data_IF_668526493102
#
_entry.id   IF_668526493102
#
_cell.length_a   1.000
_cell.length_b   1.000
_cell.length_c   1.000
_cell.angle_alpha   90.00
_cell.angle_beta   90.00
_cell.angle_gamma   90.00
#
_symmetry.space_group_name_H-M   'P 1'
#
loop_
_entity.id
_entity.type
_entity.pdbx_description
1 polymer ?
#
# COMPACT_ATOMS: atom_id res chain seq x y z
N UNK A 1 -17.77 -6.64 -6.05
CA UNK A 1 -16.81 -6.20 -5.15
C UNK A 1 -16.66 -6.86 -3.75
N UNK A 2 -15.24 -7.04 -3.12
CA UNK A 2 -14.90 -7.78 -1.98
C UNK A 2 -14.46 -6.58 -1.10
N UNK A 3 -15.11 -5.77 -0.29
CA UNK A 3 -14.93 -4.96 1.11
C UNK A 3 -14.07 -5.21 1.94
N UNK A 4 -13.43 -4.92 2.33
CA UNK A 4 -12.29 -5.60 3.38
C UNK A 4 -11.45 -4.23 3.93
N UNK A 5 -10.39 -5.16 4.83
CA UNK A 5 -9.61 -3.99 5.79
C UNK A 5 -7.70 -4.37 5.81
N UNK A 6 -7.09 -3.81 5.31
CA UNK A 6 -5.52 -4.06 5.63
C UNK A 6 -5.59 -4.30 7.26
N UNK A 7 -5.42 -5.23 7.45
CA UNK A 7 -5.41 -5.80 9.08
C UNK A 7 -4.28 -4.76 10.26
N UNK A 8 -3.16 -4.03 9.47
CA UNK A 8 -2.36 -3.02 10.29
C UNK A 8 -2.55 -2.61 11.27
N UNK A 9 -3.99 -1.89 11.08
CA UNK A 9 -4.36 -0.66 12.44
C UNK A 9 -4.68 -1.83 13.30
N UNK A 10 -4.49 -2.67 13.34
CA UNK A 10 -5.33 -3.92 14.68
C UNK A 10 -4.54 -5.32 15.00
N UNK A 11 -3.12 -4.63 14.92
CA UNK A 11 -1.38 -5.60 14.78
C UNK A 11 -1.06 -5.72 16.34
N UNK A 12 -2.09 -4.94 17.08
CA UNK A 12 -2.61 -5.42 19.06
C UNK A 12 -3.35 -6.11 18.99
N UNK A 13 -3.86 -6.78 18.42
CA UNK A 13 -4.87 -7.98 18.74
C UNK A 13 -4.73 -9.14 18.11
N UNK A 14 -4.64 -10.44 18.29
CA UNK A 14 -5.27 -11.29 17.94
C UNK A 14 -5.70 -11.83 16.88
N UNK A 15 -5.32 -12.53 15.58
CA UNK A 15 -5.84 -12.61 14.47
C UNK A 15 -7.45 -12.85 14.68
N UNK A 16 -7.57 -14.13 15.06
CA UNK A 16 -8.84 -14.51 15.38
C UNK A 16 -10.34 -13.19 16.34
N UNK A 17 -9.68 -12.14 17.09
CA UNK A 17 -10.63 -11.06 17.05
C UNK A 17 -10.68 -10.15 16.42
N UNK A 18 -9.42 -10.26 15.64
CA UNK A 18 -8.92 -8.99 14.42
C UNK A 18 -10.23 -9.55 13.13
N UNK A 19 -10.41 -10.79 12.61
CA UNK A 19 -11.04 -11.66 11.56
C UNK A 19 -12.60 -11.07 12.27
N UNK A 20 -13.47 -11.45 13.66
CA UNK A 20 -14.30 -11.17 14.45
C UNK A 20 -15.27 -9.59 14.39
N UNK A 21 -13.89 -8.84 14.59
CA UNK A 21 -14.13 -6.91 14.72
C UNK A 21 -14.59 -7.01 12.68
N UNK A 22 -13.92 -7.06 12.08
CA UNK A 22 -14.21 -7.02 10.68
C UNK A 22 -15.70 -7.89 9.93
N UNK A 23 -15.94 -9.12 10.42
CA UNK A 23 -17.38 -9.51 10.21
C UNK A 23 -18.47 -8.75 11.14
N UNK A 24 -18.21 -8.09 12.13
CA UNK A 24 -19.05 -7.01 12.90
C UNK A 24 -19.05 -6.08 12.49
N UNK A 25 -18.43 -5.66 11.63
CA UNK A 25 -18.23 -4.30 10.55
C UNK A 25 -19.15 -4.32 9.62
N UNK A 26 -19.36 -5.83 9.05
CA UNK A 26 -20.11 -6.08 7.62
C UNK A 26 -18.95 -6.02 6.62
N UNK A 27 -17.27 -6.41 6.72
CA UNK A 27 -16.56 -6.33 5.65
C UNK A 27 -15.85 -8.09 5.81
N UNK A 28 -15.90 -8.18 4.66
CA UNK A 28 -16.03 -9.58 3.97
C UNK A 28 -14.71 -10.14 3.75
N UNK A 29 -13.73 -9.38 3.63
CA UNK A 29 -12.32 -9.27 3.26
C UNK A 29 -11.50 -9.01 3.89
N UNK A 30 -10.15 -9.49 4.02
CA UNK A 30 -8.72 -8.95 4.26
C UNK A 30 -7.38 -9.20 4.06
N UNK A 31 -6.46 -8.20 4.08
CA UNK A 31 -5.47 -8.05 3.80
C UNK A 31 -4.53 -8.17 5.23
N UNK A 32 -3.53 -9.11 4.73
CA UNK A 32 -2.09 -9.18 6.24
C UNK A 32 -1.12 -8.84 5.90
N UNK A 33 0.11 -7.95 6.61
CA UNK A 33 0.68 -8.04 6.55
C UNK A 33 2.06 -9.01 6.38
N UNK A 34 2.70 -9.26 5.74
CA UNK A 34 4.11 -10.36 5.59
C UNK A 34 5.33 -10.11 5.35
N UNK A 35 5.51 -8.45 5.46
CA UNK A 35 7.10 -8.19 6.00
C UNK A 35 7.04 -6.87 5.80
N UNK A 36 8.07 -6.41 5.37
CA UNK A 36 8.62 -4.62 4.80
C UNK A 36 8.97 -3.92 6.10
N UNK A 37 7.86 -2.84 6.23
CA UNK A 37 8.15 -1.66 7.09
C UNK A 37 7.74 -2.38 8.70
N UNK A 38 6.45 -3.00 9.02
CA UNK A 38 6.01 -3.37 9.67
C UNK A 38 6.13 -4.89 10.26
N UNK A 39 6.03 -5.57 11.76
CA UNK A 39 5.65 -6.76 11.96
C UNK A 39 4.69 -7.61 11.19
N UNK A 40 4.79 -8.79 11.13
CA UNK A 40 3.75 -9.45 11.09
C UNK A 40 2.99 -10.85 11.88
N UNK A 41 2.20 -9.87 13.26
CA UNK A 41 1.55 -10.46 14.15
C UNK A 41 0.24 -11.30 13.94
N UNK A 42 -0.39 -11.15 12.24
CA UNK A 42 -1.15 -11.96 11.87
C UNK A 42 -1.05 -13.41 11.47
N UNK A 43 0.02 -13.40 11.00
CA UNK A 43 0.76 -14.35 10.15
C UNK A 43 1.84 -15.33 10.67
N UNK A 44 1.63 -16.39 10.84
CA UNK A 44 3.12 -17.21 10.97
C UNK A 44 3.62 -17.85 9.62
N UNK A 45 3.95 -16.94 9.44
CA UNK A 45 4.78 -17.08 7.80
C UNK A 45 5.85 -18.40 7.15
N UNK A 46 6.86 -19.05 8.42
CA UNK A 46 7.77 -19.95 8.11
C UNK A 46 6.91 -21.27 8.57
N UNK A 47 6.05 -21.33 8.88
CA UNK A 47 5.09 -22.45 9.30
C UNK A 47 4.12 -22.84 7.93
N UNK A 48 3.38 -21.49 7.70
CA UNK A 48 2.83 -21.27 6.53
C UNK A 48 3.26 -21.86 4.96
N UNK A 49 4.88 -21.38 5.05
CA UNK A 49 5.76 -22.10 3.64
C UNK A 49 6.13 -23.27 3.89
N UNK A 50 6.33 -24.11 5.22
CA UNK A 50 7.02 -25.31 5.42
C UNK A 50 6.04 -26.41 5.37
N UNK A 51 4.26 -25.87 5.61
CA UNK A 51 3.67 -26.97 6.12
C UNK A 51 2.21 -26.63 5.10
N UNK A 52 1.61 -27.97 5.03
CA UNK A 52 0.09 -27.82 3.88
C UNK A 52 -0.80 -27.51 5.06
N UNK A 53 -0.75 -28.56 6.13
CA UNK A 53 -1.46 -28.35 7.35
C UNK A 53 -1.75 -27.18 8.14
N UNK A 54 -0.38 -26.64 7.73
CA UNK A 54 -0.71 -25.20 9.01
C UNK A 54 -1.50 -23.93 7.57
N UNK A 55 -1.21 -24.60 6.33
CA UNK A 55 -1.74 -23.63 5.16
C UNK A 55 -3.75 -23.56 5.96
N UNK A 56 -3.64 -25.01 5.61
CA UNK A 56 -5.33 -25.29 5.93
C UNK A 56 -5.53 -24.71 7.11
N UNK A 57 -4.93 -25.32 8.17
CA UNK A 57 -5.86 -24.73 9.54
C UNK A 57 -5.77 -22.68 9.67
N UNK A 58 -5.03 -22.29 9.02
CA UNK A 58 -4.69 -20.86 8.94
C UNK A 58 -5.80 -20.34 8.05
N UNK A 59 -5.73 -20.86 6.74
CA UNK A 59 -7.24 -20.42 5.81
C UNK A 59 -8.50 -21.03 6.45
N UNK A 60 -8.65 -21.97 7.35
CA UNK A 60 -9.90 -22.78 8.36
C UNK A 60 -10.42 -21.45 9.17
N UNK A 61 -9.83 -20.45 9.45
CA UNK A 61 -9.87 -19.43 10.28
C UNK A 61 -11.12 -18.48 9.73
N UNK A 62 -10.29 -17.90 8.87
CA UNK A 62 -10.90 -17.40 7.42
C UNK A 62 -12.12 -17.42 7.21
N UNK A 63 -12.35 -18.79 6.91
CA UNK A 63 -13.74 -19.00 6.63
C UNK A 63 -14.80 -19.36 7.65
N UNK A 64 -14.00 -19.47 8.39
CA UNK A 64 -15.28 -19.77 10.04
C UNK A 64 -15.70 -18.38 10.41
N UNK A 65 -14.58 -17.59 9.74
CA UNK A 65 -15.43 -16.02 10.69
C UNK A 65 -16.27 -15.28 8.53
N UNK A 66 -16.30 -15.73 7.77
CA UNK A 66 -16.87 -15.44 6.63
C UNK A 66 -16.11 -14.80 6.03
N UNK A 67 -14.53 -14.29 6.22
CA UNK A 67 -13.85 -13.43 5.71
C UNK A 67 -13.28 -14.19 4.68
N UNK A 68 -12.60 -13.66 3.54
CA UNK A 68 -11.55 -13.77 2.47
C UNK A 68 -10.39 -13.08 2.75
N UNK A 69 -9.30 -14.20 2.41
CA UNK A 69 -8.22 -13.54 2.47
C UNK A 69 -7.42 -12.95 0.85
N UNK A 70 -7.55 -11.39 0.75
CA UNK A 70 -7.99 -11.11 -0.84
C UNK A 70 -5.98 -10.52 -0.98
N UNK A 71 -5.30 -10.41 0.18
CA UNK A 71 -4.03 -9.80 -0.53
C UNK A 71 -2.80 -10.12 0.75
N UNK A 72 -1.57 -10.55 0.99
CA UNK A 72 -0.41 -10.14 1.62
C UNK A 72 -0.24 -8.56 1.23
N UNK A 73 0.40 -7.73 1.65
CA UNK A 73 0.71 -6.87 1.89
C UNK A 73 2.55 -6.80 2.33
N UNK A 74 3.28 -6.27 1.72
CA UNK A 74 4.75 -6.38 2.11
C UNK A 74 5.07 -4.95 1.62
N UNK A 75 4.60 -3.86 2.52
CA UNK A 75 5.07 -2.90 1.65
C UNK A 75 6.71 -2.62 2.57
N UNK A 76 7.36 -1.98 1.86
CA UNK A 76 8.98 -1.13 1.85
C UNK A 76 9.77 -1.15 1.11
N UNK A 77 10.53 -1.08 1.43
CA UNK A 77 11.83 -0.20 0.51
C UNK A 77 13.28 -1.55 0.16
N UNK A 78 12.92 -2.34 -0.80
CA UNK A 78 13.46 -2.99 -1.15
C UNK A 78 14.98 -2.81 -1.78
N UNK A 79 14.71 -1.84 -2.33
CA UNK A 79 15.73 -0.94 -3.07
C UNK A 79 16.92 -0.09 -1.91
N UNK A 80 16.70 -0.29 -0.60
CA UNK A 80 17.52 0.76 0.11
C UNK A 80 18.55 0.46 0.25
N UNK A 81 19.45 1.38 -0.37
CA UNK A 81 20.77 0.96 0.12
C UNK A 81 21.44 0.62 1.63
N UNK A 82 20.45 0.53 2.32
CA UNK A 82 21.27 0.47 3.99
C UNK A 82 21.27 -1.69 3.92
N UNK A 83 21.97 -2.23 4.38
CA UNK A 83 22.01 -3.83 4.32
C UNK A 83 21.24 -4.02 5.37
N UNK A 84 20.95 -3.37 6.35
CA UNK A 84 19.33 -3.84 7.31
C UNK A 84 18.53 -3.83 6.41
N UNK A 85 17.89 -2.95 5.68
CA UNK A 85 16.56 -2.96 5.18
C UNK A 85 16.79 -3.30 3.78
N UNK A 86 17.03 -2.86 2.74
CA UNK A 86 16.85 -2.87 1.32
C UNK A 86 16.82 -4.61 1.10
N UNK A 87 17.99 -5.80 1.26
CA UNK A 87 17.93 -7.10 1.54
C UNK A 87 16.96 -8.02 2.18
N UNK A 88 16.64 -7.12 3.57
CA UNK A 88 15.62 -7.99 4.14
C UNK A 88 14.24 -7.89 3.50
N UNK A 89 13.78 -6.53 3.33
CA UNK A 89 12.52 -5.96 2.14
C UNK A 89 12.45 -6.73 0.80
N UNK A 90 13.45 -6.98 0.30
CA UNK A 90 13.30 -7.83 -0.95
C UNK A 90 13.11 -9.29 -1.04
N UNK A 91 13.83 -9.64 -0.04
CA UNK A 91 14.03 -11.13 0.54
C UNK A 91 11.73 -11.11 1.44
N UNK A 92 11.54 -10.31 2.16
CA UNK A 92 10.36 -10.35 2.39
C UNK A 92 9.52 -10.43 1.18
N UNK A 93 9.46 -9.84 0.45
CA UNK A 93 8.81 -9.86 -0.92
C UNK A 93 8.60 -10.71 -1.56
N UNK A 94 10.11 -11.54 -1.80
CA UNK A 94 10.59 -12.82 -2.64
C UNK A 94 9.49 -13.92 -1.80
N UNK A 95 9.41 -13.96 -0.37
CA UNK A 95 9.19 -15.11 0.30
C UNK A 95 6.89 -14.66 0.18
N UNK A 96 6.80 -13.39 0.19
CA UNK A 96 5.22 -12.98 0.53
C UNK A 96 4.63 -13.13 -1.12
N UNK A 97 5.58 -13.45 -2.34
CA UNK A 97 5.09 -13.94 -3.49
C UNK A 97 4.60 -15.50 -3.20
N UNK A 98 5.46 -16.40 -2.66
CA UNK A 98 5.67 -17.65 -2.85
C UNK A 98 4.79 -18.18 -1.87
N UNK A 99 4.27 -17.72 -0.89
CA UNK A 99 3.63 -17.60 0.30
C UNK A 99 1.97 -17.34 -0.35
N UNK A 100 2.02 -16.33 -1.22
CA UNK A 100 0.50 -16.32 -2.13
C UNK A 100 0.22 -17.17 -3.01
N UNK A 101 1.14 -17.44 -3.75
CA UNK A 101 0.88 -19.00 -4.57
C UNK A 101 0.55 -20.05 -3.65
N UNK A 102 0.91 -20.30 -2.68
CA UNK A 102 0.78 -21.51 -1.81
C UNK A 102 -0.36 -21.23 -1.34
N UNK A 103 -0.54 -20.28 -0.82
CA UNK A 103 -2.42 -19.58 0.08
C UNK A 103 -3.56 -19.75 -1.01
N UNK A 104 -3.35 -19.55 -2.03
CA UNK A 104 -4.25 -19.43 -2.99
C UNK A 104 -4.51 -18.14 -3.04
N UNK A 105 -3.86 -16.81 -2.95
CA UNK A 105 -4.04 -15.46 -2.83
C UNK A 105 -3.32 -14.95 -3.96
N UNK A 106 -4.05 -14.56 -4.61
CA UNK A 106 -3.22 -13.64 -5.70
C UNK A 106 -3.10 -12.69 -6.69
N UNK A 107 -2.95 -12.17 -4.55
CA UNK A 107 -2.51 -10.75 -4.59
C UNK A 107 -1.37 -10.11 -4.10
N UNK A 108 -0.12 -9.58 -3.81
CA UNK A 108 1.00 -9.06 -3.17
C UNK A 108 0.83 -7.66 -3.42
N UNK A 109 0.48 -6.50 -2.15
CA UNK A 109 0.77 -5.48 -1.83
C UNK A 109 1.83 -4.83 -1.77
N UNK A 110 2.89 -3.73 -2.36
CA UNK A 110 4.14 -3.68 -1.92
C UNK A 110 4.50 -2.71 -2.71
N UNK A 111 5.61 -1.60 -2.14
CA UNK A 111 6.05 -0.12 -3.10
C UNK A 111 7.20 -0.48 -3.33
N UNK A 112 7.53 0.30 -4.77
CA UNK A 112 8.45 0.19 -5.81
C UNK A 112 9.89 0.15 -5.18
N UNK A 113 9.94 1.00 -3.66
CA UNK A 113 11.39 1.23 -3.37
C UNK A 113 11.86 2.38 -3.74
N UNK A 114 13.16 2.82 -3.33
CA UNK A 114 13.89 4.12 -3.40
C UNK A 114 15.58 3.70 -3.27
N UNK A 115 16.09 3.76 -4.36
CA UNK A 115 17.49 3.13 -4.07
C UNK A 115 18.50 4.86 -3.57
N UNK A 116 19.46 4.63 -3.68
CA UNK A 116 20.60 6.33 -3.61
C UNK A 116 20.61 6.75 -4.84
N UNK A 117 21.00 7.79 -5.04
CA UNK A 117 20.98 8.58 -6.23
C UNK A 117 22.55 8.44 -6.96
N UNK A 118 23.47 7.54 -6.56
CA UNK A 118 24.74 7.28 -6.96
C UNK A 118 25.00 5.61 -6.82
N UNK A 119 25.92 5.30 -7.60
CA UNK A 119 26.79 3.68 -7.37
C UNK A 119 27.35 4.26 -5.87
N UNK A 120 27.00 2.58 -5.41
CA UNK A 120 27.50 3.47 -3.43
C UNK A 120 27.25 3.96 -2.27
N UNK A 121 25.91 4.83 -2.97
CA UNK A 121 25.19 6.20 -2.29
C UNK A 121 24.39 5.01 -0.92
N UNK A 122 24.74 5.72 0.12
CA UNK A 122 23.99 5.58 1.87
C UNK A 122 23.08 6.05 2.09
N UNK A 123 22.58 6.91 1.54
CA UNK A 123 20.96 7.32 1.31
C UNK A 123 20.56 7.29 0.52
N UNK A 124 18.89 6.59 0.68
CA UNK A 124 18.08 7.04 -0.54
C UNK A 124 17.67 8.45 -1.74
N UNK A 125 17.66 9.00 -2.38
CA UNK A 125 17.04 10.04 -2.97
C UNK A 125 15.99 10.03 -3.63
N UNK A 126 15.01 10.97 -3.05
CA UNK A 126 13.74 11.35 -4.58
C UNK A 126 13.88 12.26 -4.86
N UNK A 127 13.76 12.36 -6.64
CA UNK A 127 13.90 13.03 -7.09
C UNK A 127 12.62 13.31 -8.05
N UNK A 128 11.84 14.34 -7.84
CA UNK A 128 10.11 14.66 -8.48
C UNK A 128 10.76 15.51 -9.43
N UNK A 129 10.95 16.45 -9.37
CA UNK A 129 11.00 17.54 -10.26
C UNK A 129 12.22 17.47 -10.59
N UNK A 130 12.90 16.95 -11.37
CA UNK A 130 14.49 17.13 -12.48
C UNK A 130 14.74 18.65 -13.33
N UNK A 131 14.79 19.27 -12.68
CA UNK A 131 15.08 20.93 -13.57
C UNK A 131 16.38 21.12 -13.95
N UNK A 132 17.43 20.07 -13.71
CA UNK A 132 18.94 20.34 -14.17
C UNK A 132 18.65 19.09 -14.60
N UNK A 133 20.03 18.60 -15.12
CA UNK A 133 20.59 17.17 -15.41
C UNK A 133 21.14 16.56 -14.79
N UNK A 134 21.61 17.00 -13.68
CA UNK A 134 22.06 16.19 -12.36
C UNK A 134 21.35 15.50 -11.98
N UNK A 135 20.23 15.97 -11.32
CA UNK A 135 18.80 14.98 -10.95
C UNK A 135 18.27 13.88 -11.99
N UNK A 136 18.30 14.43 -13.68
CA UNK A 136 18.42 13.23 -14.92
C UNK A 136 19.51 12.48 -14.35
N UNK A 137 21.00 12.80 -13.98
CA UNK A 137 21.66 11.60 -13.65
C UNK A 137 21.29 10.54 -12.90
N UNK A 138 20.77 11.22 -11.62
CA UNK A 138 19.92 10.17 -10.84
C UNK A 138 19.45 9.63 -10.98
N UNK A 139 18.46 10.14 -11.94
CA UNK A 139 17.01 8.96 -12.25
C UNK A 139 17.22 7.88 -13.09
N UNK A 140 18.62 8.30 -14.14
CA UNK A 140 19.02 7.06 -14.76
C UNK A 140 20.00 6.09 -14.44
N UNK A 141 20.92 6.56 -12.86
CA UNK A 141 21.17 5.33 -11.83
C UNK A 141 19.98 4.75 -11.42
N UNK A 142 19.05 5.36 -10.59
CA UNK A 142 18.35 4.59 -10.12
C UNK A 142 17.33 3.70 -10.88
N UNK A 143 16.94 4.10 -11.48
CA UNK A 143 15.76 3.49 -12.94
C UNK A 143 16.81 2.50 -13.09
N UNK A 144 17.59 3.17 -14.23
CA UNK A 144 18.46 1.77 -15.35
C UNK A 144 19.27 0.91 -14.37
N UNK A 145 20.20 1.15 -13.39
CA UNK A 145 20.77 -0.10 -13.09
C UNK A 145 20.24 -0.44 -11.64
N UNK A 146 19.22 0.40 -10.64
CA UNK A 146 19.17 -0.62 -9.64
C UNK A 146 17.28 -1.26 -9.85
N UNK A 147 16.15 -0.10 -10.25
CA UNK A 147 15.37 -0.64 -10.42
C UNK A 147 14.48 -1.69 -11.56
N UNK A 148 15.07 -1.16 -12.39
CA UNK A 148 14.20 -2.06 -13.57
C UNK A 148 15.65 -3.32 -13.69
N UNK A 149 16.54 -4.02 -13.16
CA UNK A 149 16.57 -5.31 -13.12
C UNK A 149 16.11 -5.92 -12.02
N UNK A 150 15.95 -5.10 -10.56
CA UNK A 150 15.56 -5.88 -9.66
C UNK A 150 13.76 -6.22 -10.07
N UNK A 151 13.25 -5.35 -10.74
CA UNK A 151 11.76 -5.50 -11.02
C UNK A 151 11.35 -6.51 -12.07
N UNK A 152 12.59 -6.69 -12.74
CA UNK A 152 12.74 -7.53 -13.95
C UNK A 152 12.42 -9.24 -13.06
N UNK A 153 13.16 -9.34 -12.42
CA UNK A 153 13.11 -10.13 -11.32
C UNK A 153 12.01 -10.98 -10.67
N UNK A 154 11.16 -9.87 -10.10
CA UNK A 154 10.02 -10.17 -9.77
C UNK A 154 8.97 -10.19 -10.37
N UNK A 155 8.74 -9.43 -11.35
CA UNK A 155 7.89 -9.92 -12.55
C UNK A 155 8.03 -11.53 -12.82
N UNK A 156 9.53 -11.66 -13.30
CA UNK A 156 9.52 -13.04 -13.52
C UNK A 156 9.22 -14.00 -12.38
N UNK A 157 9.44 -13.76 -11.31
CA UNK A 157 8.49 -14.63 -9.89
C UNK A 157 7.17 -14.91 -9.91
N UNK A 158 6.59 -13.57 -10.14
CA UNK A 158 5.39 -13.15 -10.13
C UNK A 158 4.74 -13.73 -10.77
N UNK A 159 5.00 -14.13 -12.37
CA UNK A 159 4.69 -14.60 -13.60
C UNK A 159 4.65 -16.39 -13.47
N UNK A 160 5.90 -17.08 -12.87
CA UNK A 160 6.13 -18.26 -12.34
C UNK A 160 5.03 -18.69 -11.01
N UNK A 161 4.80 -17.51 -10.74
CA UNK A 161 3.83 -18.28 -9.24
C UNK A 161 2.32 -17.53 -9.34
N UNK A 162 1.74 -17.27 -10.60
CA UNK A 162 0.49 -16.55 -11.10
C UNK A 162 0.07 -15.71 -10.17
N UNK A 163 0.82 -14.99 -9.60
CA UNK A 163 0.40 -13.78 -8.97
C UNK A 163 0.32 -12.37 -8.91
N UNK A 164 -0.24 -11.68 -8.93
CA UNK A 164 -0.13 -10.70 -9.13
C UNK A 164 0.44 -9.40 -8.14
N UNK A 165 1.64 -8.06 -8.34
CA UNK A 165 2.52 -7.82 -7.42
C UNK A 165 2.02 -6.47 -7.58
N UNK A 166 1.17 -5.69 -6.96
CA UNK A 166 0.91 -4.46 -6.94
C UNK A 166 1.18 -3.68 -6.50
N UNK A 167 1.62 -2.15 -6.98
CA UNK A 167 2.67 -1.37 -6.35
C UNK A 167 1.99 -0.17 -6.01
N UNK A 168 1.71 -0.02 -4.62
CA UNK A 168 1.08 1.66 -4.16
C UNK A 168 2.39 2.45 -4.50
N UNK A 169 1.50 3.35 -5.30
CA UNK A 169 2.05 4.19 -5.69
C UNK A 169 2.11 5.89 -4.67
N UNK A 170 3.29 5.83 -4.48
CA UNK A 170 3.38 6.08 -2.82
C UNK A 170 4.42 6.96 -2.67
N UNK A 171 4.60 8.43 -2.02
CA UNK A 171 6.04 9.43 -1.89
C UNK A 171 7.05 8.39 -1.32
N UNK A 172 8.42 9.18 -1.27
CA UNK A 172 9.22 8.26 -1.75
C UNK A 172 9.92 7.13 -1.87
N UNK A 173 9.17 6.68 -3.00
CA UNK A 173 9.45 5.65 -3.78
C UNK A 173 10.05 6.45 -4.94
N UNK A 174 9.79 5.31 -5.79
CA UNK A 174 10.34 5.55 -7.38
C UNK A 174 8.90 5.60 -8.38
N UNK A 175 8.38 4.87 -7.85
CA UNK A 175 6.48 4.82 -8.53
C UNK A 175 5.61 5.43 -7.60
N UNK A 176 5.50 6.85 -7.79
CA UNK A 176 4.55 7.73 -6.98
C UNK A 176 3.17 8.39 -7.57
N UNK A 177 3.32 7.93 -8.75
CA UNK A 177 2.23 8.15 -9.72
C UNK A 177 1.75 7.80 -11.05
N UNK A 178 0.65 7.68 -11.33
CA UNK A 178 0.45 6.62 -12.99
C UNK A 178 1.56 7.32 -14.02
N UNK A 179 2.17 8.32 -14.54
CA UNK A 179 3.45 8.06 -14.93
C UNK A 179 4.83 7.26 -15.08
N UNK A 180 5.01 7.24 -13.44
CA UNK A 180 6.19 6.41 -12.85
C UNK A 180 6.03 4.52 -12.58
N UNK A 181 4.57 4.69 -12.55
CA UNK A 181 4.19 3.11 -12.79
C UNK A 181 4.06 2.68 -14.00
N UNK A 182 3.83 3.36 -15.40
CA UNK A 182 3.49 2.78 -16.19
C UNK A 182 5.24 2.93 -17.16
N UNK A 183 6.29 3.59 -16.77
CA UNK A 183 7.63 3.68 -17.08
C UNK A 183 8.04 2.11 -16.32
N UNK A 184 7.32 2.09 -15.59
CA UNK A 184 8.38 0.68 -14.33
C UNK A 184 8.00 -0.86 -15.02
N UNK A 185 6.44 -0.89 -15.84
CA UNK A 185 5.84 -1.35 -16.40
C UNK A 185 6.38 -1.35 -18.11
N UNK A 186 6.43 -0.69 -18.76
CA UNK A 186 6.83 -0.40 -19.97
C UNK A 186 8.84 -1.19 -19.74
N UNK A 187 9.29 -0.77 -18.63
CA UNK A 187 11.16 -0.72 -18.93
C UNK A 187 10.81 -2.62 -18.29
N UNK A 188 10.37 -3.19 -18.26
CA UNK A 188 10.25 -4.30 -17.19
C UNK A 188 10.02 -5.42 -18.45
N UNK A 189 8.41 -4.90 -19.17
CA UNK A 189 7.94 -5.66 -20.43
C UNK A 189 7.12 -6.49 -18.71
N UNK A 190 6.06 -5.72 -17.70
CA UNK A 190 5.46 -6.16 -17.04
C UNK A 190 4.20 -6.53 -17.31
N UNK A 191 3.60 -7.94 -16.46
CA UNK A 191 2.56 -8.61 -17.39
C UNK A 191 1.81 -8.71 -15.81
N UNK A 192 2.77 -9.03 -14.73
CA UNK A 192 2.21 -9.61 -13.29
C UNK A 192 2.54 -8.41 -12.37
N UNK A 193 3.53 -7.57 -12.99
CA UNK A 193 3.44 -6.53 -11.61
C UNK A 193 2.40 -5.18 -12.08
N UNK A 194 1.86 -4.14 -11.48
CA UNK A 194 1.10 -3.29 -11.81
C UNK A 194 0.96 -2.46 -10.59
N UNK A 195 -0.74 -2.01 -10.56
CA UNK A 195 -0.90 -0.51 -9.42
C UNK A 195 -2.21 -1.38 -8.35
N UNK A 196 -1.40 -0.98 -6.78
CA UNK A 196 -2.04 -0.52 -6.27
C UNK A 196 -3.20 0.84 -6.10
N UNK A 197 -4.26 0.85 -6.23
CA UNK A 197 -4.75 2.54 -6.59
C UNK A 197 -5.52 2.43 -5.03
N UNK A 198 -4.36 3.48 -4.88
CA UNK A 198 -4.55 4.10 -3.23
C UNK A 198 -4.62 5.64 -3.47
N UNK A 199 -6.02 5.94 -3.37
CA UNK A 199 -6.11 7.12 -3.66
C UNK A 199 -5.68 8.39 -2.55
N UNK A 200 -5.27 7.92 -1.23
CA UNK A 200 -4.41 9.01 -0.89
C UNK A 200 -4.07 9.63 -0.95
N UNK A 201 -2.86 9.10 -1.74
CA UNK A 201 -1.75 9.88 -2.23
C UNK A 201 -1.49 10.17 -3.36
N UNK A 202 -3.04 10.29 -4.38
CA UNK A 202 -3.06 10.96 -5.61
C UNK A 202 -3.71 12.29 -5.12
N UNK A 203 -4.44 12.25 -3.81
CA UNK A 203 -5.06 13.64 -3.82
C UNK A 203 -4.21 14.87 -3.58
N UNK A 204 -3.07 14.68 -2.52
CA UNK A 204 -2.63 15.65 -2.03
C UNK A 204 -1.62 16.11 -3.16
N UNK A 205 -1.41 15.41 -4.43
CA UNK A 205 -0.78 15.56 -5.55
C UNK A 205 -1.33 16.34 -6.82
N UNK A 206 -2.55 16.44 -6.37
CA UNK A 206 -3.92 17.07 -7.88
C UNK A 206 -4.28 16.47 -8.84
N UNK A 207 -3.67 14.75 -8.34
CA UNK A 207 -4.32 13.88 -9.24
C UNK A 207 -5.80 12.98 -9.19
N UNK A 208 -6.37 13.19 -9.89
CA UNK A 208 -7.98 12.57 -9.69
C UNK A 208 -8.00 11.29 -9.91
N UNK A 209 -8.10 10.35 -8.76
CA UNK A 209 -8.07 8.52 -9.04
C UNK A 209 -9.09 8.14 -9.30
N UNK A 210 -10.13 9.00 -9.93
CA UNK A 210 -10.89 8.11 -10.74
C UNK A 210 -10.44 8.19 -11.57
N UNK A 211 -10.05 9.67 -12.58
CA UNK A 211 -9.18 9.40 -14.17
C UNK A 211 -7.95 8.50 -13.87
N UNK A 212 -7.31 8.04 -12.55
CA UNK A 212 -6.19 7.70 -12.31
C UNK A 212 -6.61 6.27 -13.24
N UNK A 213 -7.51 5.74 -12.12
CA UNK A 213 -8.02 4.76 -12.87
C UNK A 213 -8.43 4.36 -13.80
N UNK A 214 -8.70 4.80 -14.60
CA UNK A 214 -9.79 4.94 -15.80
C UNK A 214 -8.52 4.68 -17.08
N UNK A 215 -7.03 5.50 -16.17
CA UNK A 215 -5.85 5.65 -17.22
C UNK A 215 -5.32 4.54 -17.12
N UNK A 216 -5.03 3.75 -16.28
CA UNK A 216 -4.52 2.71 -16.04
C UNK A 216 -4.91 1.44 -16.26
N UNK A 217 -6.43 1.29 -16.15
CA UNK A 217 -7.14 0.25 -17.07
C UNK A 217 -6.33 -0.79 -16.10
N UNK A 218 -6.33 -2.05 -17.21
CA UNK A 218 -6.19 -3.38 -16.93
C UNK A 218 -4.61 -3.43 -15.82
N UNK A 219 -3.64 -2.48 -16.03
CA UNK A 219 -3.03 -2.11 -14.37
C UNK A 219 -3.21 -2.00 -13.15
N UNK A 220 -4.72 -2.03 -12.87
CA UNK A 220 -4.49 -2.04 -11.48
C UNK A 220 -5.07 -3.19 -11.00
N UNK A 221 -4.37 -3.97 -10.45
CA UNK A 221 -4.75 -5.16 -9.66
C UNK A 221 -5.17 -5.08 -8.18
N UNK A 222 -5.15 -3.91 -7.62
CA UNK A 222 -5.52 -4.04 -6.55
C UNK A 222 -6.19 -2.86 -5.89
N UNK A 223 -7.05 -2.03 -4.51
CA UNK A 223 -7.10 -1.05 -4.44
C UNK A 223 -7.45 -1.07 -2.90
N UNK A 224 -6.88 0.12 -2.00
CA UNK A 224 -6.75 0.91 -0.83
C UNK A 224 -7.86 1.55 -0.56
N UNK A 225 -9.01 1.43 -0.04
CA UNK A 225 -9.71 2.82 0.64
C UNK A 225 -8.82 3.17 1.48
N UNK A 226 -8.28 4.31 1.63
CA UNK A 226 -7.80 5.45 2.35
C UNK A 226 -7.78 6.88 1.82
N UNK A 227 -8.44 7.59 2.76
CA UNK A 227 -9.26 9.45 2.20
C UNK A 227 -7.65 10.16 3.07
N UNK A 228 -7.97 11.15 2.19
CA UNK A 228 -7.20 12.60 3.06
C UNK A 228 -7.58 13.77 2.73
N UNK A 229 -7.92 14.36 3.81
CA UNK A 229 -8.70 16.21 3.67
C UNK A 229 -7.18 16.96 3.45
N UNK A 230 -7.68 17.38 2.70
CA UNK A 230 -7.13 18.92 2.25
C UNK A 230 -7.19 19.76 2.57
N UNK A 231 -5.83 20.59 3.69
CA UNK A 231 -6.76 21.38 4.69
C UNK A 231 -6.41 23.33 3.51
N UNK A 232 -6.91 23.44 2.84
CA UNK A 232 -7.69 24.27 1.77
C UNK A 232 -6.41 26.16 2.42
N UNK A 233 -7.03 26.33 3.40
CA UNK A 233 -6.13 27.19 4.30
C UNK A 233 -4.63 27.16 4.38
N UNK A 234 -3.95 25.87 4.56
CA UNK A 234 -3.07 25.63 4.37
C UNK A 234 -2.20 25.82 3.46
N UNK A 235 -2.47 24.63 2.35
CA UNK A 235 -2.35 24.66 1.03
C UNK A 235 -1.87 25.75 0.34
N UNK A 236 -2.83 27.23 0.55
CA UNK A 236 -2.39 28.19 -0.01
C UNK A 236 -1.09 29.09 0.56
N UNK A 237 -0.56 28.69 1.83
CA UNK A 237 0.59 29.36 2.16
C UNK A 237 1.81 28.44 2.30
N UNK A 238 1.70 26.99 2.46
CA UNK A 238 2.70 26.21 2.45
C UNK A 238 2.64 25.33 1.33
N UNK A 239 1.79 25.42 0.25
CA UNK A 239 0.94 24.40 -0.55
C UNK A 239 1.40 22.66 -0.29
N UNK A 240 1.63 21.52 -1.21
CA UNK A 240 1.39 20.24 -0.71
C UNK A 240 2.77 19.62 0.10
N UNK A 241 3.97 20.66 -0.46
CA UNK A 241 5.14 19.73 -0.30
C UNK A 241 5.65 20.20 1.13
N UNK A 242 6.14 19.80 2.35
CA UNK A 242 6.45 20.42 3.90
C UNK A 242 7.53 19.33 4.31
N UNK A 243 7.98 20.05 4.89
CA UNK A 243 9.55 19.92 5.25
C UNK A 243 9.67 19.82 7.22
N UNK A 244 8.51 20.58 7.69
CA UNK A 244 8.26 20.86 9.14
C UNK A 244 7.62 19.56 10.04
N UNK A 245 8.87 18.18 9.71
CA UNK A 245 8.00 17.59 10.45
C UNK A 245 9.29 17.26 11.45
N UNK A 246 8.94 16.94 12.24
CA UNK A 246 9.86 16.81 14.02
C UNK A 246 10.15 15.41 14.34
N UNK A 247 11.62 15.34 14.70
CA UNK A 247 11.58 13.86 15.04
C UNK A 247 10.54 13.15 16.17
N UNK A 248 10.43 12.19 16.09
CA UNK A 248 9.57 11.53 17.69
C UNK A 248 10.73 11.21 18.16
N UNK A 249 10.60 11.65 19.62
CA UNK A 249 11.52 11.46 20.76
C UNK A 249 11.51 9.75 20.89
N UNK A 250 12.40 9.64 21.51
CA UNK A 250 13.15 7.74 21.72
C UNK A 250 11.99 7.33 22.79
N UNK A 251 11.92 8.09 23.95
CA UNK A 251 11.16 7.67 24.84
C UNK A 251 9.45 7.70 24.69
N UNK A 252 9.15 8.50 23.45
CA UNK A 252 7.61 8.35 23.07
C UNK A 252 7.53 7.03 22.10
N UNK A 253 8.64 5.95 22.39
CA UNK A 253 7.73 4.76 21.70
C UNK A 253 8.11 4.88 20.14
N UNK A 254 8.66 5.41 19.00
CA UNK A 254 8.33 5.67 17.86
C UNK A 254 8.40 4.60 17.10
N UNK A 255 7.39 4.52 16.00
CA UNK A 255 7.28 3.20 15.14
C UNK A 255 8.30 3.18 14.09
N UNK A 256 9.13 2.05 14.69
CA UNK A 256 10.29 1.39 13.80
C UNK A 256 9.85 1.11 12.15
N UNK A 257 10.39 1.72 10.96
CA UNK A 257 10.08 1.61 9.87
C UNK A 257 11.16 0.83 9.02
N UNK A 258 12.34 0.18 9.93
CA UNK A 258 12.93 -0.40 9.10
C UNK A 258 14.77 0.29 9.19
N UNK A 259 15.41 -0.83 9.68
CA UNK A 259 16.78 -0.45 10.24
C UNK A 259 16.85 0.10 11.62
N UNK A 260 17.32 1.67 11.69
CA UNK A 260 17.88 2.21 12.35
C UNK A 260 16.52 3.80 12.22
N UNK A 261 15.77 3.37 11.18
CA UNK A 261 14.52 4.83 11.14
C UNK A 261 13.24 4.33 11.77
N UNK A 262 12.60 5.83 12.06
CA UNK A 262 11.50 5.86 12.37
C UNK A 262 10.53 6.89 12.17
N UNK A 263 9.21 6.84 12.04
CA UNK A 263 7.98 7.53 11.37
C UNK A 263 8.34 9.25 12.49
N UNK A 264 8.25 10.46 11.86
CA UNK A 264 8.32 11.53 12.43
C UNK A 264 6.85 12.21 12.74
N UNK A 265 7.01 12.79 13.87
CA UNK A 265 5.90 13.61 13.67
C UNK A 265 5.40 14.73 12.82
N UNK A 266 4.00 14.95 12.16
CA UNK A 266 3.62 16.00 11.35
C UNK A 266 3.68 16.95 12.12
N UNK A 267 3.63 18.01 11.05
CA UNK A 267 3.25 19.81 11.43
C UNK A 267 2.07 20.04 12.19
N UNK A 268 2.12 20.81 12.92
CA UNK A 268 1.11 21.43 13.57
C UNK A 268 -0.11 21.36 12.85
N UNK A 269 -0.06 22.23 11.88
CA UNK A 269 -0.75 22.67 10.79
C UNK A 269 -0.87 22.41 9.06
N UNK A 270 -0.78 20.75 9.08
CA UNK A 270 -0.47 19.99 7.98
C UNK A 270 -1.56 20.10 6.65
N UNK A 271 -1.00 20.64 5.29
CA UNK A 271 -1.68 21.11 4.64
C UNK A 271 -2.62 19.75 3.69
N UNK A 272 -2.33 18.72 4.09
CA UNK A 272 -3.03 17.57 4.21
C UNK A 272 -2.52 16.49 5.33
N UNK A 273 -3.74 15.62 5.30
CA UNK A 273 -3.26 14.18 6.30
C UNK A 273 -4.59 13.46 6.33
N UNK A 274 -4.12 12.01 6.22
CA UNK A 274 -4.94 10.80 6.16
C UNK A 274 -6.25 11.10 7.08
N UNK A 275 -7.11 10.46 7.00
CA UNK A 275 -8.17 10.44 7.19
C UNK A 275 -9.27 9.25 6.97
N UNK A 276 -10.06 8.82 8.13
CA UNK A 276 -11.25 7.84 7.69
C UNK A 276 -11.97 7.99 6.35
N UNK A 277 -12.20 6.80 5.82
CA UNK A 277 -13.27 6.85 4.49
C UNK A 277 -14.49 7.69 4.97
N UNK A 278 -14.42 8.79 4.04
CA UNK A 278 -15.72 9.78 4.05
C UNK A 278 -15.06 10.98 4.57
N UNK A 279 -14.13 10.74 5.57
CA UNK A 279 -13.87 12.64 6.03
C UNK A 279 -12.95 13.25 5.56
N UNK A 280 -12.59 12.84 4.10
CA UNK A 280 -12.02 14.04 3.30
C UNK A 280 -12.88 13.94 2.10
N UNK A 281 -13.05 12.84 1.60
CA UNK A 281 -13.97 12.91 0.30
C UNK A 281 -15.19 12.39 0.39
N UNK A 282 -16.58 13.16 -0.38
CA UNK A 282 -17.81 12.47 0.89
C UNK A 282 -18.05 10.91 -0.46
N UNK A 283 -18.83 10.50 0.29
CA UNK A 283 -19.62 8.77 -0.25
C UNK A 283 -19.72 9.23 -2.04
N UNK A 284 -20.84 9.86 -2.69
CA UNK A 284 -21.61 10.67 -3.19
C UNK A 284 -20.51 11.24 -4.48
N UNK A 285 -19.94 12.10 -3.45
CA UNK A 285 -18.89 13.05 -5.10
C UNK A 285 -17.41 11.85 -5.50
N UNK A 286 -17.32 11.00 -4.67
CA UNK A 286 -16.07 10.45 -5.08
C UNK A 286 -16.11 8.64 -5.08
N UNK A 287 -16.10 8.39 -3.54
CA UNK A 287 -16.10 6.83 -3.20
C UNK A 287 -16.85 6.26 -3.92
N UNK A 288 -18.18 6.78 -4.59
CA UNK A 288 -19.06 6.18 -5.51
C UNK A 288 -18.40 6.01 -6.61
N UNK A 289 -18.14 7.14 -7.60
CA UNK A 289 -17.74 7.03 -8.78
C UNK A 289 -16.05 6.08 -8.96
N UNK A 290 -15.26 6.22 -8.00
CA UNK A 290 -14.29 5.28 -7.66
C UNK A 290 -14.78 4.32 -7.39
N UNK A 291 -15.17 3.58 -6.85
CA UNK A 291 -15.85 2.06 -6.57
C UNK A 291 -16.32 1.62 -7.94
N UNK A 292 -16.66 2.55 -8.54
CA UNK A 292 -17.72 2.36 -9.92
C UNK A 292 -16.16 2.13 -11.36
N UNK A 293 -15.55 3.22 -10.78
CA UNK A 293 -14.54 2.72 -11.73
C UNK A 293 -13.78 1.30 -11.72
N UNK A 294 -13.80 1.27 -10.36
CA UNK A 294 -12.87 -0.40 -9.75
C UNK A 294 -13.61 -1.35 -10.43
N UNK A 295 -14.51 -1.32 -10.33
CA UNK A 295 -15.62 -2.37 -10.44
C UNK A 295 -15.78 -2.52 -12.14
N UNK A 296 -15.58 -1.96 -12.65
CA UNK A 296 -15.78 -1.98 -14.70
C UNK A 296 -14.84 -2.05 -14.86
N UNK A 297 -13.25 -2.64 -14.35
CA UNK A 297 -12.01 -3.21 -14.62
C UNK A 297 -12.24 -4.82 -13.88
N UNK A 298 -12.29 -4.65 -12.65
CA UNK A 298 -12.30 -5.99 -11.89
C UNK A 298 -14.03 -6.04 -11.48
N UNK A 299 -15.04 -6.95 -11.63
CA UNK A 299 -16.16 -6.88 -11.00
C UNK A 299 -16.04 -7.99 -9.55
N UNK A 300 -14.67 -8.20 -9.31
CA UNK A 300 -14.01 -9.13 -7.86
C UNK A 300 -13.13 -8.28 -7.60
N UNK A 301 -12.37 -6.95 -7.65
CA UNK A 301 -11.72 -6.10 -6.75
C UNK A 301 -11.89 -6.20 -6.11
N UNK A 302 -10.50 -6.52 -5.00
CA UNK A 302 -10.59 -6.01 -3.61
C UNK A 302 -10.24 -4.42 -3.41
N UNK A 303 -10.68 -4.04 -2.20
CA UNK A 303 -11.16 -2.72 -1.57
C UNK A 303 -10.49 -2.85 -0.22
N UNK A 304 -9.80 -2.54 0.82
CA UNK A 304 -9.05 -2.66 1.93
C UNK A 304 -9.22 -1.42 2.15
N UNK A 305 -9.68 -1.26 3.74
CA UNK A 305 -9.41 -0.24 4.62
C UNK A 305 -8.01 -0.11 4.60
N UNK A 306 -7.47 0.88 4.38
CA UNK A 306 -6.33 1.47 4.99
C UNK A 306 -6.45 2.63 6.26
N UNK A 307 -6.73 2.41 7.70
CA UNK A 307 -6.84 3.56 8.57
C UNK A 307 -5.88 4.06 8.82
N UNK A 308 -5.18 4.79 9.12
CA UNK A 308 -4.31 6.16 9.46
C UNK A 308 -4.99 7.33 10.06
N UNK A 309 -6.14 7.70 10.36
CA UNK A 309 -6.31 8.84 10.74
C UNK A 309 -5.99 8.82 12.67
N UNK A 310 -5.29 9.96 12.94
CA UNK A 310 -4.63 9.71 14.05
C UNK A 310 -5.78 10.76 14.94
N UNK A 311 -6.64 11.02 14.48
CA UNK A 311 -7.45 11.90 15.06
C UNK A 311 -9.12 11.05 15.71
N UNK A 312 -8.74 9.86 15.41
CA UNK A 312 -10.04 8.47 15.61
C UNK A 312 -8.96 7.47 16.46
N UNK A 313 -9.64 6.67 17.34
CA UNK A 313 -9.31 5.78 17.98
C UNK A 313 -9.53 4.32 16.82
N UNK A 314 -8.21 3.30 16.77
CA UNK A 314 -8.42 1.95 15.67
C UNK A 314 -9.88 1.44 14.63
N UNK A 315 -10.36 1.30 16.47
CA UNK A 315 -11.56 0.45 16.18
C UNK A 315 -12.55 1.51 15.25
N UNK A 316 -12.89 3.02 16.26
CA UNK A 316 -13.85 3.21 15.58
C UNK A 316 -13.49 4.19 14.49
N UNK A 317 -12.68 4.25 13.63
CA UNK A 317 -12.02 5.20 12.65
C UNK A 317 -12.21 3.85 11.63
N UNK A 318 -11.67 2.65 11.72
CA UNK A 318 -12.47 1.53 10.71
C UNK A 318 -14.12 0.82 10.58
N UNK A 319 -14.58 1.41 11.69
CA UNK A 319 -16.06 1.16 11.67
C UNK A 319 -16.77 2.45 10.89
N UNK A 320 -15.99 3.68 11.03
CA UNK A 320 -16.69 4.71 10.54
C UNK A 320 -16.19 4.70 8.96
N UNK A 321 -15.14 4.00 8.70
CA UNK A 321 -14.75 3.94 7.29
C UNK A 321 -15.25 2.72 6.21
N UNK A 322 -15.77 1.36 7.42
CA UNK A 322 -16.49 0.42 6.94
C UNK A 322 -17.97 0.86 6.81
N UNK A 323 -18.65 1.75 7.26
CA UNK A 323 -19.94 2.39 7.24
C UNK A 323 -19.88 2.93 5.72
N UNK A 324 -18.90 4.14 5.56
CA UNK A 324 -19.33 5.01 4.40
C UNK A 324 -18.60 3.94 3.48
N UNK A 325 -17.79 2.72 3.36
CA UNK A 325 -17.14 2.01 2.12
C UNK A 325 -18.69 1.05 1.54
N UNK A 326 -19.28 0.34 2.84
CA UNK A 326 -20.06 -0.22 2.24
C UNK A 326 -21.34 0.60 1.69
N UNK A 327 -22.01 1.49 2.19
CA UNK A 327 -22.84 2.72 1.70
C UNK A 327 -21.99 3.44 0.29
N UNK A 328 -20.65 3.40 -0.02
CA UNK A 328 -20.78 3.99 -1.56
C UNK A 328 -21.01 2.32 -2.37
N UNK A 329 -20.43 1.41 -1.70
CA UNK A 329 -20.77 0.29 -2.60
C UNK A 329 -22.38 -0.37 -3.04
N UNK A 330 -22.91 0.41 -1.89
CA UNK A 330 -24.61 -0.17 -2.11
C UNK A 330 -24.83 1.40 -3.18
N UNK A 331 -24.73 2.33 -3.08
CA UNK A 331 -25.11 3.28 -4.06
C UNK A 331 -24.54 3.01 -5.52
N UNK A 332 -23.25 2.64 -5.51
CA UNK A 332 -22.39 2.34 -6.94
C UNK A 332 -23.18 1.27 -7.56
N UNK A 333 -23.98 0.10 -6.86
CA UNK A 333 -24.52 -1.24 -7.40
C UNK A 333 -23.58 -2.36 -7.18
N UNK A 334 -22.75 -2.07 -6.34
CA UNK A 334 -21.32 -3.45 -6.90
C UNK A 334 -20.51 -3.90 -5.72
#
# INVERSE_FOLDING_TARGET
MKLGAYTACLHDRPIDETLKILGELGLTSAEINTGGFIGTPHIPIDDLLSSAGAREEYLGRYAQAGITLTGLNCNGNPLNPDPKVGPKHAEDLHRSIELAALLGVRRVVTMSGLPAGEPGGKVVDWVVNPWDSQYLDILDHQWNEVAVPFWKDIQARAAAADVKVAIEMHPHNLVFNPPTLQRLVEQTNATHVGAEMDPSHLFWQGIDPVAAVQHLGDLVFHAAAKDTRINAEYVKLYGVLDDRFARTPADANPLNIGGDNTLNIWPQHPSWQFVAVGRGHTVEDFWVPFLQALHAIDPDMAVNIEHEDIELDQVEGLRLAAENLIAAAGKAGV
#
